data_IF_335430631453
#
_entry.id   IF_335430631453
#
_cell.length_a   1.000
_cell.length_b   1.000
_cell.length_c   1.000
_cell.angle_alpha   90.00
_cell.angle_beta   90.00
_cell.angle_gamma   90.00
#
_symmetry.space_group_name_H-M   'P 1'
#
loop_
_entity.id
_entity.type
_entity.pdbx_description
1 polymer ?
#
# COMPACT_ATOMS: atom_id res chain seq x y z
N UNK A 1 -22.94 -13.63 8.60
CA UNK A 1 -21.74 -13.87 9.23
C UNK A 1 -21.60 -13.43 10.79
N UNK A 2 -21.01 -13.96 11.86
CA UNK A 2 -20.75 -13.27 12.79
C UNK A 2 -20.02 -11.99 13.43
N UNK A 3 -20.79 -10.59 13.41
CA UNK A 3 -19.98 -9.38 13.68
C UNK A 3 -19.28 -10.01 14.36
N UNK A 4 -18.22 -10.31 15.52
CA UNK A 4 -17.54 -10.50 16.08
C UNK A 4 -16.57 -10.47 15.36
N UNK A 5 -16.67 -11.60 14.90
CA UNK A 5 -14.87 -11.89 13.77
C UNK A 5 -14.64 -10.65 12.77
N UNK A 6 -15.70 -10.38 12.54
CA UNK A 6 -15.28 -9.43 11.00
C UNK A 6 -14.89 -7.96 12.23
N UNK A 7 -14.88 -7.77 13.50
CA UNK A 7 -14.35 -6.75 14.27
C UNK A 7 -13.36 -6.64 15.04
N UNK A 8 -13.05 -8.18 14.97
CA UNK A 8 -11.19 -8.60 15.48
C UNK A 8 -10.71 -8.44 14.74
N UNK A 9 -11.18 -8.83 13.01
CA UNK A 9 -10.06 -8.76 12.15
C UNK A 9 -9.54 -7.35 11.74
N UNK A 10 -10.84 -6.46 12.18
CA UNK A 10 -10.46 -5.13 11.98
C UNK A 10 -9.60 -4.69 12.79
N UNK A 11 -9.68 -4.92 14.15
CA UNK A 11 -9.01 -4.37 15.12
C UNK A 11 -7.48 -4.83 15.03
N UNK A 12 -7.41 -6.15 14.85
CA UNK A 12 -6.18 -6.65 14.26
C UNK A 12 -4.99 -5.79 13.63
N UNK A 13 -5.91 -5.60 12.29
CA UNK A 13 -5.25 -4.90 11.24
C UNK A 13 -4.87 -3.40 12.01
N UNK A 14 -5.81 -2.94 12.44
CA UNK A 14 -5.48 -1.45 12.90
C UNK A 14 -4.24 -1.58 13.79
N UNK A 15 -3.85 -2.46 14.53
CA UNK A 15 -2.98 -2.27 15.62
C UNK A 15 -1.76 -2.82 14.44
N UNK A 16 -1.64 -3.91 13.69
CA UNK A 16 -0.58 -4.25 12.70
C UNK A 16 -0.62 -2.48 11.49
N UNK A 17 -1.19 -2.13 11.71
CA UNK A 17 -1.53 -0.40 10.47
C UNK A 17 -0.28 0.83 11.23
N UNK A 18 -0.61 0.48 12.90
CA UNK A 18 -0.30 1.56 13.75
C UNK A 18 1.49 1.04 13.95
N UNK A 19 1.92 -0.04 14.18
CA UNK A 19 2.51 -0.91 14.37
C UNK A 19 4.02 -0.79 13.46
N UNK A 20 3.28 -0.80 11.87
CA UNK A 20 3.73 -0.43 10.70
C UNK A 20 4.51 1.10 10.22
N UNK A 21 3.89 2.12 11.38
CA UNK A 21 3.77 3.41 10.92
C UNK A 21 4.81 3.65 11.88
N UNK A 22 4.84 3.14 13.36
CA UNK A 22 6.03 3.34 14.25
C UNK A 22 7.29 2.68 13.28
N UNK A 23 7.28 1.08 12.82
CA UNK A 23 8.22 0.53 12.61
C UNK A 23 8.91 1.59 11.41
N UNK A 24 8.36 2.49 10.52
CA UNK A 24 8.65 3.07 9.76
C UNK A 24 9.14 4.44 10.22
N UNK A 25 8.62 5.55 11.34
CA UNK A 25 9.04 6.43 11.62
C UNK A 25 10.31 5.70 12.61
N UNK A 26 10.58 4.61 13.29
CA UNK A 26 12.02 4.63 13.68
C UNK A 26 13.19 4.33 12.41
N UNK A 27 12.68 4.00 11.06
CA UNK A 27 13.64 3.92 10.43
C UNK A 27 13.52 4.63 8.83
N UNK A 28 12.83 5.42 9.14
CA UNK A 28 12.75 7.00 8.51
C UNK A 28 13.82 6.91 7.28
N UNK A 29 15.29 6.71 7.56
CA UNK A 29 16.21 7.50 6.85
C UNK A 29 16.27 6.27 5.35
N UNK A 30 16.12 5.48 6.00
CA UNK A 30 16.04 3.64 4.92
C UNK A 30 14.44 3.11 4.35
N UNK A 31 13.18 3.20 4.83
CA UNK A 31 11.76 3.43 4.51
C UNK A 31 10.73 5.00 4.42
N UNK A 32 11.20 5.42 4.30
CA UNK A 32 10.05 6.77 4.90
C UNK A 32 9.63 7.34 3.43
N UNK A 33 8.15 7.00 3.02
CA UNK A 33 7.49 7.78 2.03
C UNK A 33 6.51 8.78 2.69
N UNK A 34 6.52 9.41 2.01
CA UNK A 34 5.62 11.04 2.98
C UNK A 34 3.78 10.44 2.56
N UNK A 35 3.91 9.85 1.37
CA UNK A 35 3.19 8.94 0.38
C UNK A 35 2.09 7.69 1.58
N UNK A 36 3.14 7.06 1.71
CA UNK A 36 2.91 5.74 3.00
C UNK A 36 2.41 5.91 4.21
N UNK A 37 3.13 7.02 4.66
CA UNK A 37 2.46 7.93 6.23
C UNK A 37 0.82 8.81 5.98
N UNK A 38 0.75 9.16 4.42
CA UNK A 38 -0.36 9.60 4.42
C UNK A 38 -1.63 8.48 4.45
N UNK A 39 -1.22 7.48 3.65
CA UNK A 39 -2.35 6.26 3.78
C UNK A 39 -2.47 5.34 4.80
N UNK A 40 -1.08 5.43 5.45
CA UNK A 40 -1.59 4.73 6.85
C UNK A 40 -2.32 5.39 7.67
N UNK A 41 -2.60 6.91 7.96
CA UNK A 41 -3.27 7.90 8.65
C UNK A 41 -4.66 7.81 8.36
N UNK A 42 -4.55 7.70 7.01
CA UNK A 42 -5.96 7.84 6.42
C UNK A 42 -6.48 6.34 6.50
N UNK A 43 -6.38 5.40 6.57
CA UNK A 43 -6.82 4.67 6.47
C UNK A 43 -7.00 4.04 8.42
N UNK A 44 -6.40 4.08 9.23
CA UNK A 44 -6.27 4.54 10.46
C UNK A 44 -7.79 5.48 10.72
N UNK A 45 -7.75 6.59 10.22
CA UNK A 45 -8.89 7.72 10.56
C UNK A 45 -9.81 6.75 10.31
N UNK A 46 -9.80 6.12 8.91
CA UNK A 46 -11.60 5.48 8.60
C UNK A 46 -11.81 3.87 9.44
N UNK A 47 -10.55 3.40 9.84
CA UNK A 47 -10.29 2.00 10.79
C UNK A 47 -11.25 2.47 12.28
N UNK A 48 -10.65 3.94 12.90
CA UNK A 48 -11.51 4.15 13.79
C UNK A 48 -12.60 4.62 14.04
N UNK A 49 -13.23 4.73 12.99
CA UNK A 49 -14.93 4.71 13.18
C UNK A 49 -15.36 3.65 13.26
N UNK A 50 -14.86 2.44 12.24
CA UNK A 50 -15.04 1.51 12.38
C UNK A 50 -15.39 0.96 13.47
N UNK A 51 -14.11 1.02 14.61
CA UNK A 51 -13.61 0.60 15.77
C UNK A 51 -14.85 1.07 16.73
N UNK A 52 -14.90 2.30 16.88
CA UNK A 52 -15.58 2.97 17.24
C UNK A 52 -17.01 2.82 17.77
N UNK A 53 -17.42 2.95 16.25
CA UNK A 53 -19.07 3.23 16.09
C UNK A 53 -19.44 1.64 15.86
N UNK A 54 -18.99 0.64 15.56
CA UNK A 54 -19.18 -0.49 14.58
C UNK A 54 -19.79 -0.81 13.10
N UNK A 55 -19.47 0.46 12.41
CA UNK A 55 -20.54 0.52 11.67
C UNK A 55 -19.24 0.39 10.37
N UNK A 56 -20.14 0.05 8.89
CA UNK A 56 -19.51 -0.41 7.87
C UNK A 56 -18.04 -1.43 7.75
N UNK A 57 -18.33 -2.15 8.62
CA UNK A 57 -17.08 -3.66 8.97
C UNK A 57 -17.16 -4.62 7.47
N UNK A 58 -18.19 -4.71 6.84
CA UNK A 58 -18.07 -4.76 5.59
C UNK A 58 -17.39 -4.10 4.91
N UNK A 59 -17.31 -2.82 4.42
CA UNK A 59 -16.51 -1.99 3.43
C UNK A 59 -15.12 -1.50 4.06
N UNK A 60 -15.01 -2.23 5.34
CA UNK A 60 -13.63 -2.28 6.24
C UNK A 60 -13.10 -3.51 5.49
N UNK A 61 -13.52 -4.23 5.68
CA UNK A 61 -13.20 -5.74 5.67
C UNK A 61 -12.86 -5.91 3.94
N UNK A 62 -13.78 -5.54 3.16
CA UNK A 62 -13.19 -5.55 1.79
C UNK A 62 -11.71 -5.06 1.25
N UNK A 63 -11.97 -3.57 1.79
CA UNK A 63 -10.56 -2.94 1.91
C UNK A 63 -9.16 -3.57 1.94
N UNK A 64 -9.62 -4.36 3.41
CA UNK A 64 -8.36 -5.15 3.77
C UNK A 64 -8.14 -6.41 2.56
N UNK A 65 -8.64 -6.35 1.63
CA UNK A 65 -8.11 -7.44 0.45
C UNK A 65 -6.87 -6.83 -0.07
N UNK A 66 -6.60 -5.50 -0.07
CA UNK A 66 -5.41 -4.83 -0.38
C UNK A 66 -3.96 -5.03 0.24
N UNK A 67 -4.21 -5.40 1.35
CA UNK A 67 -3.10 -5.97 2.32
C UNK A 67 -2.38 -7.20 1.52
N UNK A 68 -2.84 -8.32 0.78
CA UNK A 68 -2.39 -8.98 0.37
C UNK A 68 -1.41 -9.08 -0.91
N UNK A 69 -1.01 -7.52 -1.21
CA UNK A 69 -0.35 -7.15 -1.83
C UNK A 69 0.85 -6.99 -1.08
N UNK A 70 0.84 -6.34 0.08
CA UNK A 70 2.31 -5.84 1.02
C UNK A 70 3.21 -7.20 0.93
N UNK A 71 2.96 -8.62 1.28
CA UNK A 71 4.23 -9.46 1.35
C UNK A 71 5.32 -9.00 -0.27
N UNK A 72 4.63 -9.03 -0.93
CA UNK A 72 5.54 -8.92 -2.26
C UNK A 72 6.09 -7.49 -2.17
N UNK A 73 5.29 -6.03 -1.31
CA UNK A 73 6.10 -5.21 -1.44
C UNK A 73 7.34 -5.21 -0.08
N UNK A 74 6.99 -5.72 0.21
CA UNK A 74 7.70 -5.79 1.83
C UNK A 74 8.79 -6.79 1.18
N UNK A 75 8.68 -8.21 0.74
CA UNK A 75 9.69 -8.85 -0.17
C UNK A 75 10.59 -7.95 -0.81
N UNK A 76 10.37 -6.87 -1.68
CA UNK A 76 10.92 -6.11 -2.58
C UNK A 76 12.25 -5.62 -1.93
N UNK A 77 11.79 -5.00 -0.67
CA UNK A 77 12.10 -4.27 0.10
C UNK A 77 13.30 -4.60 0.73
N UNK A 78 12.89 -5.70 1.36
CA UNK A 78 14.58 -6.77 1.71
C UNK A 78 15.54 -7.36 0.54
N UNK A 79 15.06 -7.55 -0.68
CA UNK A 79 16.23 -7.42 -1.75
C UNK A 79 16.49 -6.10 -1.53
N UNK A 80 16.34 -5.27 -1.64
CA UNK A 80 17.16 -4.11 -1.85
C UNK A 80 17.53 -3.52 0.00
N UNK A 81 17.40 -4.04 0.95
CA UNK A 81 18.08 -3.83 1.64
C UNK A 81 19.51 -4.98 1.59
N UNK A 82 19.31 -6.35 1.36
CA UNK A 82 19.92 -7.48 1.21
C UNK A 82 21.02 -6.94 0.40
N UNK A 83 20.97 -5.92 -0.44
CA UNK A 83 21.59 -5.63 -1.61
C UNK A 83 21.68 -6.65 -2.84
N UNK A 84 21.07 -7.36 -3.02
CA UNK A 84 20.41 -8.29 -4.19
C UNK A 84 20.38 -7.41 -5.31
N UNK A 85 21.25 -7.76 -6.54
CA UNK A 85 21.35 -7.34 -8.05
C UNK A 85 19.69 -7.60 -8.48
N UNK A 86 19.51 -6.54 -9.05
CA UNK A 86 18.28 -5.90 -9.45
C UNK A 86 17.84 -6.92 -10.71
N UNK A 87 18.97 -7.53 -11.47
CA UNK A 87 18.94 -8.33 -12.52
C UNK A 87 18.75 -10.08 -12.26
N UNK A 88 18.66 -9.85 -10.76
CA UNK A 88 18.19 -10.95 -9.84
C UNK A 88 17.03 -11.86 -10.37
N UNK A 89 16.98 -13.47 -10.81
CA UNK A 89 15.73 -13.66 -11.10
C UNK A 89 14.84 -14.00 -9.76
N UNK A 90 15.09 -13.68 -8.66
CA UNK A 90 14.24 -13.68 -7.84
C UNK A 90 13.24 -12.04 -7.48
N UNK A 91 13.93 -11.15 -7.83
CA UNK A 91 13.61 -9.68 -7.90
C UNK A 91 13.41 -9.34 -8.86
N UNK A 92 13.23 -9.86 -10.04
CA UNK A 92 12.27 -9.90 -11.27
C UNK A 92 10.89 -10.23 -10.88
N UNK A 93 11.37 -11.98 -10.57
CA UNK A 93 9.76 -12.64 -10.35
C UNK A 93 9.14 -12.18 -9.04
N UNK A 94 9.51 -11.68 -7.96
CA UNK A 94 8.95 -11.15 -6.81
C UNK A 94 8.45 -9.62 -7.40
N UNK A 95 9.03 -8.77 -8.28
CA UNK A 95 8.25 -7.60 -9.34
C UNK A 95 7.23 -8.19 -10.06
N UNK A 96 7.49 -8.88 -10.67
CA UNK A 96 6.17 -9.22 -11.51
C UNK A 96 5.30 -9.49 -10.85
N UNK A 97 5.52 -10.37 -9.64
CA UNK A 97 4.05 -10.99 -8.91
C UNK A 97 3.76 -9.71 -8.05
N UNK A 98 4.46 -8.99 -7.42
CA UNK A 98 4.05 -7.85 -6.75
C UNK A 98 3.20 -7.12 -8.32
N UNK A 99 3.69 -6.78 -9.02
CA UNK A 99 2.62 -6.09 -9.92
C UNK A 99 0.90 -6.43 -10.17
N UNK A 100 1.58 -8.07 -10.57
CA UNK A 100 0.24 -8.57 -11.04
C UNK A 100 -0.71 -8.38 -9.76
N UNK A 101 -0.29 -8.58 -7.97
CA UNK A 101 -0.87 -9.02 -7.29
C UNK A 101 -1.72 -7.71 -6.80
N UNK A 102 -1.11 -6.59 -6.81
CA UNK A 102 -1.03 -5.28 -6.34
C UNK A 102 -2.35 -4.76 -7.34
N UNK A 103 -2.15 -4.74 -8.46
CA UNK A 103 -3.63 -4.88 -10.03
C UNK A 103 -5.04 -5.30 -9.13
N UNK A 104 -4.61 -6.53 -8.99
CA UNK A 104 -5.73 -7.40 -8.94
C UNK A 104 -6.46 -7.02 -7.55
N UNK A 105 -5.87 -6.77 -6.70
CA UNK A 105 -6.16 -6.76 -5.46
C UNK A 105 -6.53 -4.94 -4.59
N UNK A 106 -6.08 -3.98 -5.55
CA UNK A 106 -5.86 -3.14 -5.66
C UNK A 106 -6.77 -2.45 -6.44
N UNK A 107 -6.52 -2.57 -7.52
CA UNK A 107 -7.17 -1.52 -8.58
C UNK A 107 -8.46 -2.03 -9.01
N UNK A 108 -8.04 -3.40 -9.49
CA UNK A 108 -9.59 -4.48 -10.45
C UNK A 108 -10.85 -4.35 -9.60
N UNK A 109 -10.08 -4.45 -8.14
CA UNK A 109 -11.51 -4.54 -7.12
C UNK A 109 -11.96 -2.77 -6.88
N UNK A 110 -11.65 -2.05 -7.32
CA UNK A 110 -12.40 -0.62 -7.07
C UNK A 110 -13.76 -0.15 -8.03
N UNK A 111 -13.69 -0.63 -8.89
CA UNK A 111 -15.65 -0.65 -9.88
C UNK A 111 -16.21 -1.66 -8.53
N UNK A 112 -16.31 -2.76 -8.31
CA UNK A 112 -17.20 -3.70 -7.67
C UNK A 112 -17.27 -2.96 -6.08
N UNK A 113 -16.52 -2.17 -5.67
CA UNK A 113 -16.60 -1.23 -4.12
C UNK A 113 -17.32 -0.55 -4.60
N UNK A 114 -16.95 0.69 -5.60
CA UNK A 114 -17.76 1.72 -5.85
C UNK A 114 -18.98 1.26 -5.90
N UNK A 115 -19.61 0.21 -7.05
CA UNK A 115 -21.08 -0.54 -7.23
C UNK A 115 -21.33 -0.17 -5.90
N UNK A 116 -20.78 -1.04 -5.04
CA UNK A 116 -21.33 -1.09 -3.44
C UNK A 116 -21.66 -0.21 -2.34
N UNK A 117 -20.60 1.02 -3.16
CA UNK A 117 -20.75 1.92 -2.10
C UNK A 117 -22.12 2.61 -2.80
N UNK A 118 -22.19 2.80 -4.29
CA UNK A 118 -23.05 3.50 -4.70
C UNK A 118 -24.71 3.46 -4.20
N UNK A 119 -24.40 1.99 -4.50
CA UNK A 119 -25.97 0.72 -3.88
C UNK A 119 -26.19 1.54 -2.17
N UNK A 120 -25.22 1.99 -1.19
CA UNK A 120 -26.17 2.70 -0.39
C UNK A 120 -26.35 4.16 -0.17
N UNK A 121 -25.88 4.75 -1.03
CA UNK A 121 -26.62 6.00 -1.21
C UNK A 121 -28.48 5.95 -0.85
N UNK A 122 -28.88 6.93 -0.21
CA UNK A 122 -30.21 7.12 0.04
C UNK A 122 -30.86 6.16 0.84
N UNK A 123 -30.32 4.85 1.26
CA UNK A 123 -30.67 3.64 1.96
C UNK A 123 -30.49 4.56 3.68
N UNK A 124 -31.81 3.84 4.69
CA UNK A 124 -31.96 4.23 5.89
C UNK A 124 -30.33 4.08 6.59
N UNK A 125 -29.87 3.08 6.03
CA UNK A 125 -28.66 2.91 6.94
C UNK A 125 -27.75 3.43 6.91
N UNK A 126 -27.51 4.37 5.04
CA UNK A 126 -26.65 5.08 4.67
C UNK A 126 -26.64 6.41 5.76
N UNK A 127 -28.30 7.35 6.00
CA UNK A 127 -28.28 8.20 6.39
C UNK A 127 -28.13 7.76 8.44
N UNK A 128 -28.10 6.87 9.08
CA UNK A 128 -27.76 6.57 10.20
C UNK A 128 -26.16 6.54 10.13
N UNK A 129 -25.60 6.52 9.65
CA UNK A 129 -24.17 6.66 9.66
C UNK A 129 -24.17 7.73 10.35
N UNK A 130 -24.55 8.95 10.12
CA UNK A 130 -24.36 10.58 10.46
C UNK A 130 -22.68 10.76 9.46
N UNK A 131 -23.08 12.43 9.29
CA UNK A 131 -22.51 12.99 8.17
C UNK A 131 -20.92 12.78 8.04
N UNK A 132 -20.41 12.41 9.63
CA UNK A 132 -18.96 12.71 10.13
C UNK A 132 -18.40 11.68 9.38
N UNK A 133 -19.43 10.13 9.82
CA UNK A 133 -18.63 8.94 9.11
C UNK A 133 -19.08 8.74 7.72
N UNK A 134 -19.68 9.16 7.48
CA UNK A 134 -20.26 9.25 5.94
C UNK A 134 -18.84 10.00 5.37
N UNK A 135 -18.73 10.97 5.41
CA UNK A 135 -17.39 11.90 5.27
C UNK A 135 -16.03 10.89 5.23
N UNK A 136 -15.62 10.63 6.34
CA UNK A 136 -14.50 10.67 6.43
C UNK A 136 -14.44 9.37 6.06
N UNK A 137 -15.47 8.35 5.72
CA UNK A 137 -15.51 6.90 4.78
C UNK A 137 -15.33 7.23 3.27
N UNK A 138 -15.79 8.08 2.70
CA UNK A 138 -15.97 8.75 1.23
C UNK A 138 -14.95 9.26 1.47
N UNK A 139 -14.20 10.33 2.07
CA UNK A 139 -13.01 11.25 1.11
C UNK A 139 -11.72 10.21 1.69
N UNK A 140 -11.44 9.34 2.63
CA UNK A 140 -10.94 8.15 2.88
C UNK A 140 -10.41 7.26 1.88
N UNK A 141 -11.74 6.87 1.35
CA UNK A 141 -11.68 5.76 0.40
C UNK A 141 -10.94 6.60 -1.09
N UNK A 142 -11.36 7.24 -1.20
CA UNK A 142 -10.97 8.18 -2.59
C UNK A 142 -9.77 8.69 -2.31
N UNK A 143 -8.93 9.13 -1.23
CA UNK A 143 -7.59 9.14 -1.32
C UNK A 143 -6.61 7.77 -1.54
N UNK A 144 -6.88 6.53 -0.87
CA UNK A 144 -6.81 5.75 -1.21
C UNK A 144 -6.37 5.74 -2.29
N UNK A 145 -7.36 5.66 -3.34
CA UNK A 145 -7.64 5.12 -4.27
C UNK A 145 -6.73 5.72 -5.46
N UNK A 146 -6.55 6.93 -5.32
CA UNK A 146 -5.47 7.62 -5.91
C UNK A 146 -4.01 7.41 -5.63
N UNK A 147 -3.42 7.17 -4.15
CA UNK A 147 -2.86 6.76 -4.15
C UNK A 147 -2.53 5.44 -4.98
N UNK A 148 -3.52 4.62 -3.96
CA UNK A 148 -3.34 3.10 -5.47
C UNK A 148 -2.75 3.39 -6.77
N UNK A 149 -3.36 4.37 -7.16
CA UNK A 149 -3.43 4.29 -8.92
C UNK A 149 -2.00 4.71 -8.81
N UNK A 150 -1.57 5.61 -8.42
CA UNK A 150 -0.21 6.40 -8.24
C UNK A 150 1.15 5.30 -8.18
N UNK A 151 0.71 4.28 -7.52
CA UNK A 151 1.45 3.52 -6.93
C UNK A 151 1.99 2.60 -8.65
N UNK A 152 0.79 1.78 -8.45
CA UNK A 152 0.15 0.99 -9.66
C UNK A 152 0.90 1.63 -11.38
N UNK A 153 1.13 3.04 -11.14
CA UNK A 153 1.73 3.31 -12.34
C UNK A 153 2.64 3.50 -12.51
N UNK A 154 3.51 3.45 -11.03
CA UNK A 154 5.14 3.35 -10.70
C UNK A 154 5.33 1.49 -11.05
N UNK A 155 4.98 1.22 -10.16
CA UNK A 155 5.17 -0.14 -10.33
C UNK A 155 5.31 -0.39 -11.95
N UNK A 156 3.91 -0.61 -12.34
CA UNK A 156 3.73 -1.16 -14.10
C UNK A 156 5.15 -0.17 -15.32
N UNK A 157 5.21 0.48 -14.81
CA UNK A 157 6.78 1.54 -15.43
C UNK A 157 7.64 0.78 -14.92
N UNK A 158 7.84 0.94 -14.33
CA UNK A 158 9.02 -0.32 -13.40
C UNK A 158 9.32 -1.48 -14.55
N UNK A 159 7.91 -2.22 -13.96
CA UNK A 159 8.06 -3.96 -14.69
C UNK A 159 8.11 -3.67 -15.86
N UNK A 160 7.50 -2.92 -16.99
CA UNK A 160 8.00 -2.78 -18.54
C UNK A 160 9.43 -2.37 -18.84
N UNK A 161 10.06 -1.40 -17.65
CA UNK A 161 11.58 -1.22 -18.20
C UNK A 161 12.49 -2.33 -18.26
N UNK A 162 11.92 -3.03 -17.19
CA UNK A 162 12.40 -4.52 -17.21
C UNK A 162 12.55 -5.74 -18.18
N UNK A 163 11.07 -5.62 -18.84
CA UNK A 163 10.21 -6.68 -19.91
C UNK A 163 11.19 -6.07 -20.91
N UNK A 164 11.13 -4.73 -21.50
CA UNK A 164 11.52 -4.01 -22.81
C UNK A 164 13.31 -4.46 -22.92
N UNK A 165 13.90 -4.99 -22.00
CA UNK A 165 15.44 -5.19 -22.20
C UNK A 165 16.34 -3.18 -21.86
N UNK A 166 15.32 -2.24 -21.80
CA UNK A 166 16.18 -1.09 -21.47
C UNK A 166 16.91 -1.00 -20.24
N UNK A 167 16.74 -1.78 -19.31
CA UNK A 167 17.56 -1.54 -18.42
C UNK A 167 18.99 -2.47 -18.55
N UNK A 168 18.87 -3.15 -19.45
CA UNK A 168 20.20 -4.04 -19.64
C UNK A 168 21.58 -3.82 -20.49
N UNK A 169 21.55 -2.78 -20.81
CA UNK A 169 23.12 -2.70 -21.32
C UNK A 169 23.85 -1.88 -20.71
N UNK A 170 25.45 -2.46 -20.18
CA UNK A 170 25.95 -2.30 -19.34
C UNK A 170 26.98 -1.54 -20.39
N UNK A 171 27.51 -0.26 -20.51
CA UNK A 171 28.32 0.81 -21.05
C UNK A 171 29.70 -0.21 -20.42
N UNK A 172 30.80 -0.23 -21.80
CA UNK A 172 32.12 -0.51 -21.47
C UNK A 172 32.81 0.65 -20.80
N UNK A 173 34.03 0.16 -19.85
CA UNK A 173 34.86 1.59 -19.92
C UNK A 173 34.18 2.09 -18.13
N UNK A 174 35.15 1.34 -16.79
CA UNK A 174 36.32 1.29 -17.04
C UNK A 174 37.03 3.05 -16.76
N UNK A 175 36.88 3.15 -15.30
CA UNK A 175 37.86 3.97 -14.68
C UNK A 175 37.91 3.51 -13.09
N UNK A 176 38.46 3.34 -12.74
CA UNK A 176 38.69 3.56 -10.94
C UNK A 176 39.43 4.69 -10.75
N UNK A 177 38.52 5.21 -9.73
CA UNK A 177 38.95 6.68 -8.82
C UNK A 177 38.93 6.26 -7.42
N UNK A 178 40.11 6.34 -6.88
CA UNK A 178 40.20 5.95 -5.60
C UNK A 178 39.50 6.70 -4.26
N UNK A 179 39.64 6.03 -3.28
CA UNK A 179 38.83 6.54 -2.04
C UNK A 179 40.11 7.69 -1.59
N UNK A 180 39.39 8.94 -1.45
CA UNK A 180 40.11 10.22 -0.76
C UNK A 180 39.39 9.87 0.49
N UNK A 181 40.32 9.77 1.59
CA UNK A 181 40.16 10.83 3.05
C UNK A 181 40.16 11.84 2.94
N UNK A 182 39.43 12.28 4.21
CA UNK A 182 40.13 13.45 4.96
C UNK A 182 38.73 14.02 5.28
N UNK A 183 38.99 14.01 7.13
CA UNK A 183 39.42 14.63 7.93
C UNK A 183 39.31 16.14 8.06
N UNK A 184 39.16 16.73 8.86
CA UNK A 184 38.96 18.08 9.38
C UNK A 184 38.51 18.78 8.65
N UNK A 185 37.41 19.75 9.07
CA UNK A 185 37.42 20.20 10.45
C UNK A 185 35.87 20.33 10.78
#
# INVERSE_FOLDING_TARGET
GDPNLVKLNVAVTCGYLLYDLVLLACNWSSMGDGFFVCHHLAALYAYGYVLTRGVLPYFANFRLISELSTPFVNQRWFFEALKFPRSHRLVVLNGVAMAAVFFLVRIAVMPSYWLSVFATFGTPEFERLGVGAQVAWITSCIALDILNSIWMYKIARGCYKVLTGRGGRGGPGGAEEKPSNNHTD
#
